data_IF_803754095448
#
_entry.id   IF_803754095448
#
_cell.length_a   1.000
_cell.length_b   1.000
_cell.length_c   1.000
_cell.angle_alpha   90.00
_cell.angle_beta   90.00
_cell.angle_gamma   90.00
#
_symmetry.space_group_name_H-M   'P 1'
#
loop_
_entity.id
_entity.type
_entity.pdbx_description
1 polymer ?
#
# COMPACT_ATOMS: atom_id res chain seq x y z
N UNK A 1 3.73 24.81 -5.02
CA UNK A 1 3.37 24.31 -3.72
C UNK A 1 2.25 22.58 -4.41
N UNK A 2 3.61 21.99 -4.15
CA UNK A 2 2.97 20.61 -4.42
C UNK A 2 2.33 19.80 -3.13
N UNK A 3 1.31 19.60 -2.95
CA UNK A 3 0.10 19.19 -1.75
C UNK A 3 0.34 17.37 -1.33
N UNK A 4 0.81 16.87 -0.96
CA UNK A 4 0.92 15.73 -0.47
C UNK A 4 2.06 15.10 -0.56
N UNK A 5 3.07 15.80 -0.60
CA UNK A 5 4.89 15.12 -0.79
C UNK A 5 5.47 14.53 0.12
N UNK A 6 4.73 14.59 1.34
CA UNK A 6 5.05 14.09 2.83
C UNK A 6 3.50 12.96 3.35
N UNK A 7 2.58 12.82 2.29
CA UNK A 7 1.57 12.09 2.89
C UNK A 7 2.04 10.53 2.16
N UNK A 8 2.00 9.53 3.44
CA UNK A 8 2.11 7.74 2.91
C UNK A 8 1.04 7.47 2.25
N UNK A 9 1.61 6.82 0.89
CA UNK A 9 0.32 5.87 -0.11
C UNK A 9 0.35 4.75 0.25
N UNK A 10 -0.50 3.79 0.81
CA UNK A 10 -0.65 2.23 0.30
C UNK A 10 -1.77 1.58 -0.36
N UNK A 11 -1.84 0.39 -0.56
CA UNK A 11 -2.55 -0.40 -1.54
C UNK A 11 -3.45 -0.98 -0.74
N UNK A 12 -5.05 -0.90 -1.00
CA UNK A 12 -5.78 -1.81 -0.25
C UNK A 12 -6.42 -2.94 -0.85
N UNK A 13 -5.56 -4.10 -0.87
CA UNK A 13 -6.24 -5.66 -1.11
C UNK A 13 -7.46 -5.98 -0.66
N UNK A 14 -8.52 -6.35 -1.88
CA UNK A 14 -10.11 -7.27 -1.20
C UNK A 14 -10.17 -8.28 -1.99
N UNK A 15 -8.99 -9.01 -2.20
CA UNK A 15 -8.94 -10.34 -3.13
C UNK A 15 -7.94 -10.72 -3.80
N UNK A 16 -8.23 -11.85 -4.32
CA UNK A 16 -6.71 -12.69 -5.62
C UNK A 16 -5.60 -11.40 -5.90
N UNK A 17 -4.84 -11.25 -6.13
CA UNK A 17 -3.90 -10.30 -6.91
C UNK A 17 -3.36 -10.78 -7.52
N UNK A 18 -2.56 -10.81 -8.81
CA UNK A 18 -1.34 -10.85 -9.01
C UNK A 18 0.09 -10.93 -8.38
N UNK A 19 0.88 -11.64 -8.82
CA UNK A 19 2.05 -11.27 -8.03
C UNK A 19 2.91 -10.03 -8.23
N UNK A 20 3.02 -10.67 -10.31
CA UNK A 20 3.52 -9.09 -10.99
C UNK A 20 2.74 -7.77 -10.77
N UNK A 21 1.33 -7.86 -10.28
CA UNK A 21 1.39 -6.25 -10.05
C UNK A 21 1.77 -5.94 -8.93
N UNK A 22 2.02 -7.13 -7.72
CA UNK A 22 2.42 -6.29 -6.40
C UNK A 22 4.03 -5.85 -6.31
N UNK A 23 4.17 -7.38 -6.78
CA UNK A 23 5.74 -6.52 -7.74
C UNK A 23 6.02 -4.98 -8.10
N UNK A 24 5.39 -4.53 -9.27
CA UNK A 24 5.49 -3.18 -9.88
C UNK A 24 4.83 -2.33 -8.61
N UNK A 25 4.32 -2.11 -7.74
CA UNK A 25 3.74 -1.47 -6.66
C UNK A 25 5.11 -1.32 -5.94
N UNK A 26 5.52 -1.89 -5.29
CA UNK A 26 6.88 -2.28 -4.26
C UNK A 26 7.58 -1.72 -4.96
N UNK A 27 8.21 -1.61 -6.50
CA UNK A 27 9.14 -1.39 -6.87
C UNK A 27 8.89 0.55 -6.89
N UNK A 28 7.67 0.94 -6.52
CA UNK A 28 7.51 2.07 -6.86
C UNK A 28 7.36 2.96 -5.27
N UNK A 29 7.51 1.88 -4.35
CA UNK A 29 7.98 2.02 -2.87
C UNK A 29 6.49 1.91 -1.92
N UNK A 30 5.54 1.52 -2.49
CA UNK A 30 4.11 1.97 -2.21
C UNK A 30 3.82 0.59 -1.59
N UNK A 31 3.83 0.10 -0.10
CA UNK A 31 3.33 -0.80 0.31
C UNK A 31 2.13 -1.45 0.34
N UNK A 32 1.31 -2.69 1.03
CA UNK A 32 -0.20 -2.67 0.93
C UNK A 32 -0.63 -3.22 1.85
N UNK A 33 -2.12 -3.08 2.42
CA UNK A 33 -2.69 -3.60 2.99
C UNK A 33 -4.02 -4.30 2.73
N UNK A 34 -4.07 -5.72 3.43
CA UNK A 34 -5.40 -6.72 3.02
C UNK A 34 -6.53 -6.31 3.72
N UNK A 35 -7.44 -5.70 3.12
CA UNK A 35 -8.80 -5.83 3.58
C UNK A 35 -9.40 -6.50 5.16
N UNK A 36 -9.17 -7.86 4.77
CA UNK A 36 -8.92 -8.58 6.06
C UNK A 36 -8.29 -8.50 6.86
N UNK A 37 -6.86 -7.46 7.09
CA UNK A 37 -6.14 -7.42 8.12
C UNK A 37 -5.67 -5.83 8.14
N UNK A 38 -6.87 -5.18 8.37
CA UNK A 38 -7.06 -3.57 8.15
C UNK A 38 -5.72 -3.24 9.26
N UNK A 39 -5.82 -4.20 10.60
CA UNK A 39 -4.90 -3.61 11.58
C UNK A 39 -3.55 -3.45 11.39
N UNK A 40 -3.04 -4.38 9.98
CA UNK A 40 -1.70 -3.71 9.50
C UNK A 40 -1.49 -2.23 8.96
N UNK A 41 -2.21 -1.48 9.03
CA UNK A 41 -2.58 0.02 8.95
C UNK A 41 -1.50 1.03 9.62
N UNK A 42 -1.72 0.29 11.01
CA UNK A 42 -0.83 1.25 11.63
C UNK A 42 0.42 0.44 11.48
N UNK A 43 1.37 -0.39 10.74
CA UNK A 43 2.37 -0.99 10.83
C UNK A 43 2.68 -0.28 9.41
N UNK A 44 2.01 -0.16 8.64
CA UNK A 44 2.11 0.68 7.13
C UNK A 44 2.08 2.17 7.24
N UNK A 45 1.80 2.77 8.08
CA UNK A 45 1.51 4.43 8.39
C UNK A 45 2.48 4.69 9.67
N UNK A 46 2.78 4.37 10.34
CA UNK A 46 3.49 4.34 11.17
C UNK A 46 5.38 4.85 11.21
#
# INVERSE_FOLDING_TARGET
MTYGESVPYTLMLGGSFDPGYLGTQAAEGIDWVWQHRLNDLDTVLA
#
